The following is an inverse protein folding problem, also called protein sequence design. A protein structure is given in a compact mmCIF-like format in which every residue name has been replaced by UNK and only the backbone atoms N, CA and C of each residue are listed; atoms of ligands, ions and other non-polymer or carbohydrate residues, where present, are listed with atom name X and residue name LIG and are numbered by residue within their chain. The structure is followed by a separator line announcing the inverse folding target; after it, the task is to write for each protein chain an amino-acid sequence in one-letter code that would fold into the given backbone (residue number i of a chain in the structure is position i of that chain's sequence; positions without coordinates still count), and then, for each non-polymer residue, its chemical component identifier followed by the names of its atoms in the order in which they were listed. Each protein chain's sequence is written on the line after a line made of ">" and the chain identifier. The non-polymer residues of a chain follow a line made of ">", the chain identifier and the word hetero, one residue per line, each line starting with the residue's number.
data_IF_008114166955
#
_entry.id   IF_008114166955
#
_cell.length_a   1.000
_cell.length_b   1.000
_cell.length_c   1.000
_cell.angle_alpha   90.00
_cell.angle_beta   90.00
_cell.angle_gamma   90.00
#
_symmetry.space_group_name_H-M   'P 1'
#
loop_
_entity.id
_entity.type
_entity.pdbx_description
1 polymer ?
#
# COMPACT_ATOMS: atom_id res chain seq x y z
N UNK A 1 1.49 24.77 11.03
CA UNK A 1 1.70 24.24 9.81
C UNK A 1 3.31 23.54 9.39
N UNK A 2 4.17 23.94 9.69
CA UNK A 2 5.25 23.59 9.69
C UNK A 2 5.94 22.47 10.32
N UNK A 3 5.19 21.67 11.49
CA UNK A 3 5.26 20.44 11.60
C UNK A 3 4.80 19.97 10.45
N UNK A 4 3.97 20.10 10.04
CA UNK A 4 3.50 18.85 9.04
C UNK A 4 3.96 18.44 7.73
N UNK A 5 5.34 19.53 7.35
CA UNK A 5 5.94 19.18 6.23
C UNK A 5 6.91 18.08 6.39
N UNK A 6 7.84 18.84 7.44
CA UNK A 6 8.83 17.47 8.05
C UNK A 6 8.60 16.65 8.79
N UNK A 7 7.45 16.42 9.44
CA UNK A 7 6.89 15.11 9.67
C UNK A 7 6.42 14.56 8.81
N UNK A 8 5.49 14.73 7.69
CA UNK A 8 5.44 13.71 6.59
C UNK A 8 6.02 13.24 6.22
N UNK A 9 7.28 13.62 5.98
CA UNK A 9 8.47 13.35 5.17
C UNK A 9 9.08 12.52 6.35
N UNK A 10 9.51 12.47 7.39
CA UNK A 10 9.90 11.92 8.53
C UNK A 10 8.90 10.57 9.43
N UNK A 11 7.41 11.21 9.04
CA UNK A 11 6.46 10.07 9.70
C UNK A 11 6.42 9.24 8.05
N UNK A 12 6.26 9.39 7.30
CA UNK A 12 6.67 8.56 5.45
C UNK A 12 7.46 7.29 5.94
N UNK A 13 8.93 7.86 6.14
CA UNK A 13 9.82 6.74 6.29
C UNK A 13 9.14 6.04 7.91
N UNK A 14 8.65 6.41 8.67
CA UNK A 14 7.84 5.51 10.08
C UNK A 14 6.98 4.70 9.34
N UNK A 15 5.82 5.24 8.36
CA UNK A 15 4.69 4.51 7.97
C UNK A 15 4.83 2.63 8.14
N UNK A 16 6.28 2.53 7.33
CA UNK A 16 7.42 1.28 7.42
C UNK A 16 7.27 0.16 8.38
N UNK A 17 6.82 1.35 9.51
CA UNK A 17 7.48 0.53 11.05
C UNK A 17 6.73 -0.34 11.77
N UNK A 18 5.31 0.48 11.15
CA UNK A 18 3.92 -0.15 12.33
C UNK A 18 3.00 -0.98 11.93
N UNK A 19 2.92 -1.20 10.57
CA UNK A 19 2.50 -2.17 9.90
C UNK A 19 3.25 -3.52 10.29
N UNK A 20 2.82 -4.80 10.92
CA UNK A 20 2.90 -5.99 10.26
C UNK A 20 3.05 -6.22 9.14
N UNK A 21 3.59 -6.20 8.35
CA UNK A 21 3.89 -6.30 6.92
C UNK A 21 4.40 -7.26 7.04
N UNK A 22 3.42 -8.56 6.19
CA UNK A 22 3.59 -10.14 6.17
C UNK A 22 3.05 -10.07 4.23
N UNK A 23 4.55 -10.80 4.37
CA UNK A 23 4.83 -11.56 2.67
C UNK A 23 4.11 -12.56 2.44
N UNK A 24 3.19 -13.15 1.37
CA UNK A 24 2.42 -13.75 0.88
C UNK A 24 2.81 -14.79 -0.39
N UNK A 25 3.21 -16.00 0.54
CA UNK A 25 4.52 -17.13 -1.17
C UNK A 25 2.98 -18.38 -1.35
N UNK A 26 2.72 -18.55 -2.55
CA UNK A 26 2.01 -19.38 -3.34
C UNK A 26 2.62 -20.79 -2.67
N UNK A 27 2.25 -21.04 -1.98
CA UNK A 27 2.80 -23.16 -2.52
C UNK A 27 2.78 -23.80 -2.93
N UNK A 28 1.90 -23.67 -4.37
CA UNK A 28 1.49 -24.22 -5.40
C UNK A 28 2.07 -23.70 -6.94
N UNK A 29 2.42 -24.87 -7.47
CA UNK A 29 2.95 -23.87 -9.14
C UNK A 29 1.58 -23.20 -9.88
N UNK A 30 0.08 -23.68 -9.52
CA UNK A 30 -0.75 -22.61 -9.90
C UNK A 30 -1.41 -22.36 -8.71
N UNK A 31 -1.53 -21.08 -8.87
CA UNK A 31 -2.23 -20.22 -7.43
C UNK A 31 -3.80 -20.84 -7.36
N UNK A 32 -4.49 -21.49 -8.51
CA UNK A 32 -5.70 -21.76 -8.82
C UNK A 32 -5.68 -23.57 -8.60
N UNK A 33 -6.29 -24.20 -7.54
CA UNK A 33 -6.25 -25.17 -7.75
C UNK A 33 -7.89 -26.29 -7.56
N UNK A 34 -8.09 -26.98 -8.01
CA UNK A 34 -9.23 -27.65 -7.94
C UNK A 34 -9.57 -27.99 -6.83
N UNK A 35 -11.04 -27.91 -6.37
CA UNK A 35 -11.34 -28.48 -4.46
C UNK A 35 -11.66 -29.93 -4.80
N UNK A 36 -10.99 -30.69 -4.03
CA UNK A 36 -10.81 -32.48 -4.16
C UNK A 36 -12.38 -32.75 -4.48
N UNK A 37 -13.13 -32.11 -3.95
CA UNK A 37 -14.64 -32.81 -3.77
C UNK A 37 -15.26 -32.26 -5.15
N UNK A 38 -14.62 -31.40 -6.00
CA UNK A 38 -15.59 -30.98 -6.88
C UNK A 38 -14.24 -30.61 -8.18
N UNK A 39 -13.40 -31.44 -8.71
CA UNK A 39 -12.47 -31.51 -9.50
C UNK A 39 -12.97 -30.62 -10.84
N UNK A 40 -13.99 -31.19 -11.45
CA UNK A 40 -14.88 -30.76 -12.58
C UNK A 40 -15.04 -29.02 -12.63
N UNK A 41 -15.38 -28.65 -11.14
CA UNK A 41 -16.25 -27.41 -10.77
C UNK A 41 -15.10 -25.99 -10.92
N UNK A 42 -14.05 -26.32 -11.54
CA UNK A 42 -13.02 -25.20 -11.57
C UNK A 42 -13.56 -23.92 -11.87
N UNK A 43 -12.51 -23.24 -12.13
CA UNK A 43 -12.55 -21.63 -12.77
C UNK A 43 -13.07 -21.20 -14.05
N UNK A 44 -12.06 -22.37 -15.02
CA UNK A 44 -11.98 -22.23 -16.42
C UNK A 44 -13.59 -22.76 -16.53
N UNK A 45 -14.72 -23.37 -15.72
CA UNK A 45 -16.37 -23.29 -16.46
C UNK A 45 -16.67 -22.04 -16.58
N UNK A 46 -16.09 -21.01 -16.18
CA UNK A 46 -16.74 -19.40 -16.45
C UNK A 46 -15.60 -18.70 -17.06
N UNK A 47 -14.36 -18.88 -17.01
CA UNK A 47 -12.98 -18.03 -17.18
C UNK A 47 -12.38 -18.83 -17.79
N UNK A 48 -12.42 -18.74 -19.25
CA UNK A 48 -10.94 -18.88 -19.98
C UNK A 48 -9.95 -17.87 -19.37
N UNK A 49 -8.73 -18.63 -19.03
CA UNK A 49 -7.79 -18.05 -18.60
C UNK A 49 -6.73 -18.48 -19.43
N UNK A 50 -6.96 -19.30 -20.23
CA UNK A 50 -5.53 -19.66 -21.22
C UNK A 50 -4.48 -18.08 -21.92
N UNK A 51 -5.43 -16.97 -21.90
CA UNK A 51 -4.56 -15.56 -22.35
C UNK A 51 -3.94 -14.82 -20.83
N UNK A 52 -4.02 -15.75 -19.66
CA UNK A 52 -3.69 -14.64 -18.30
C UNK A 52 -2.41 -15.68 -18.10
N UNK A 53 -1.22 -14.77 -18.06
CA UNK A 53 -0.44 -15.10 -17.13
C UNK A 53 0.02 -15.31 -16.27
N UNK A 54 -0.35 -15.67 -15.33
CA UNK A 54 0.47 -15.54 -13.18
C UNK A 54 1.59 -16.43 -12.97
N UNK A 55 2.21 -15.32 -12.55
CA UNK A 55 3.35 -15.63 -12.03
C UNK A 55 3.42 -15.11 -10.53
N UNK A 56 4.36 -15.52 -10.04
CA UNK A 56 5.12 -15.08 -8.51
C UNK A 56 6.57 -15.08 -9.11
N UNK A 57 6.71 -13.85 -9.21
CA UNK A 57 8.27 -13.75 -9.33
C UNK A 57 9.20 -13.75 -8.17
N UNK A 58 10.37 -13.74 -8.47
CA UNK A 58 11.53 -14.32 -7.37
C UNK A 58 11.49 -13.36 -6.43
N UNK A 59 11.11 -12.41 -6.58
CA UNK A 59 10.83 -10.82 -6.04
C UNK A 59 9.68 -10.69 -4.85
N UNK A 60 8.86 -11.49 -4.77
CA UNK A 60 7.79 -11.84 -4.25
C UNK A 60 6.43 -11.43 -4.80
N UNK A 61 6.71 -10.66 -6.02
CA UNK A 61 5.65 -9.98 -6.70
C UNK A 61 4.69 -10.89 -7.38
N UNK A 62 3.68 -10.36 -7.26
CA UNK A 62 2.56 -10.88 -8.03
C UNK A 62 2.47 -10.32 -9.72
N UNK A 63 2.63 -11.36 -10.46
CA UNK A 63 2.71 -10.44 -12.11
C UNK A 63 1.26 -11.44 -12.45
N UNK A 64 0.16 -10.51 -13.09
CA UNK A 64 -0.55 -11.38 -13.36
C UNK A 64 -0.95 -10.10 -15.00
N UNK A 65 -0.78 -11.11 -15.77
CA UNK A 65 -0.74 -10.44 -17.37
C UNK A 65 -1.63 -10.68 -18.17
N UNK A 66 -2.42 -10.13 -18.91
CA UNK A 66 -3.15 -10.75 -20.38
C UNK A 66 -4.56 -10.74 -20.24
N UNK A 67 -5.55 -11.55 -20.52
CA UNK A 67 -7.01 -11.07 -19.94
C UNK A 67 -7.48 -12.66 -20.24
N UNK A 68 -8.71 -12.21 -19.27
CA UNK A 68 -9.66 -13.71 -19.58
C UNK A 68 -11.31 -13.33 -20.09
N UNK A 69 -11.72 -14.39 -20.73
CA UNK A 69 -12.90 -14.90 -21.25
C UNK A 69 -14.12 -15.42 -20.63
N UNK A 70 -15.06 -14.77 -20.67
CA UNK A 70 -16.14 -15.28 -19.73
C UNK A 70 -16.41 -16.14 -21.05
N UNK A 71 -17.12 -17.78 -20.51
CA UNK A 71 -17.27 -19.05 -21.80
C UNK A 71 -18.23 -19.03 -22.14
N UNK A 72 -19.65 -18.62 -20.91
CA UNK A 72 -20.95 -18.85 -20.52
C UNK A 72 -21.70 -17.45 -20.30
N UNK A 73 -22.90 -17.23 -20.52
CA UNK A 73 -23.56 -16.66 -19.94
C UNK A 73 -24.21 -17.07 -18.90
N UNK A 74 -23.98 -16.69 -17.41
CA UNK A 74 -24.36 -16.84 -16.25
C UNK A 74 -25.66 -15.83 -15.92
N UNK A 75 -26.81 -15.80 -15.32
CA UNK A 75 -27.95 -15.17 -15.22
C UNK A 75 -28.61 -15.53 -13.69
N UNK A 76 -28.61 -14.63 -12.97
CA UNK A 76 -29.41 -14.56 -11.34
C UNK A 76 -28.14 -14.03 -10.73
N UNK A 77 -28.92 -14.31 -8.92
CA UNK A 77 -27.48 -13.93 -8.42
C UNK A 77 -27.12 -15.13 -7.98
N UNK A 78 -25.55 -15.55 -7.65
CA UNK A 78 -25.39 -16.10 -6.93
C UNK A 78 -24.26 -15.88 -6.12
N UNK A 79 -24.31 -16.55 -4.40
CA UNK A 79 -23.29 -16.16 -3.47
C UNK A 79 -21.79 -16.29 -3.43
N UNK A 80 -20.71 -15.94 -3.05
CA UNK A 80 -19.61 -16.17 -3.28
C UNK A 80 -19.08 -16.31 -1.52
N UNK A 81 -18.74 -17.53 -1.25
CA UNK A 81 -17.86 -17.94 -0.05
C UNK A 81 -16.24 -17.94 0.03
N UNK A 82 -15.80 -17.45 0.78
CA UNK A 82 -14.72 -17.37 0.77
C UNK A 82 -13.98 -17.58 2.45
N UNK A 83 -13.77 -18.91 2.05
CA UNK A 83 -13.18 -19.61 3.56
C UNK A 83 -12.08 -19.32 3.84
N UNK A 84 -11.41 -18.75 4.98
CA UNK A 84 -9.41 -18.62 5.20
C UNK A 84 -9.42 -19.80 6.43
N UNK A 85 -8.94 -20.72 6.15
CA UNK A 85 -8.19 -20.94 7.28
C UNK A 85 -6.91 -21.26 7.88
N UNK A 86 -6.42 -21.31 8.53
CA UNK A 86 -4.80 -20.81 8.94
C UNK A 86 -4.82 -23.07 9.63
N UNK A 87 -3.20 -23.58 9.08
CA UNK A 87 -3.04 -24.76 9.83
C UNK A 87 -2.21 -24.64 11.03
N UNK A 88 -2.82 -25.77 12.00
CA UNK A 88 -2.82 -25.64 13.14
C UNK A 88 -2.48 -27.13 14.00
N UNK A 89 -1.52 -27.39 14.25
CA UNK A 89 -0.99 -28.25 15.01
C UNK A 89 -1.30 -29.49 13.82
N UNK A 90 -1.34 -29.24 12.53
CA UNK A 90 -1.69 -30.13 11.68
C UNK A 90 -2.97 -30.67 11.32
N UNK A 91 -3.98 -29.47 11.69
CA UNK A 91 -5.34 -29.17 11.31
C UNK A 91 -5.71 -28.13 10.94
N UNK A 92 -6.70 -27.99 9.68
CA UNK A 92 -7.16 -26.28 9.07
C UNK A 92 -8.10 -25.89 10.38
N UNK A 93 -7.70 -24.89 10.52
CA UNK A 93 -8.85 -23.91 11.54
C UNK A 93 -9.64 -23.02 11.35
N UNK A 94 -10.78 -22.45 11.04
CA UNK A 94 -11.22 -21.16 10.33
C UNK A 94 -10.91 -20.25 11.56
N UNK A 95 -10.54 -18.90 10.10
CA UNK A 95 -10.33 -17.52 10.62
C UNK A 95 -11.38 -16.69 10.37
N UNK A 96 -10.89 -15.42 11.48
CA UNK A 96 -11.62 -14.30 11.23
C UNK A 96 -11.85 -13.37 9.61
N UNK A 97 -11.00 -13.83 8.81
CA UNK A 97 -10.92 -13.40 7.40
C UNK A 97 -11.68 -14.21 6.24
N UNK A 98 -12.48 -15.01 7.03
CA UNK A 98 -13.23 -15.82 5.98
C UNK A 98 -14.85 -14.47 5.58
N UNK A 99 -15.30 -14.65 4.52
CA UNK A 99 -16.14 -13.66 3.91
C UNK A 99 -16.98 -14.21 2.98
N UNK A 100 -17.88 -13.33 2.59
CA UNK A 100 -19.67 -13.98 2.19
C UNK A 100 -19.91 -12.78 1.44
N UNK A 101 -20.25 -13.01 -0.14
CA UNK A 101 -21.13 -12.14 -0.42
C UNK A 101 -22.59 -12.64 -1.40
N UNK A 102 -23.60 -12.38 -0.80
CA UNK A 102 -25.22 -13.03 -1.22
C UNK A 102 -25.18 -12.70 -3.00
N UNK A 103 -24.46 -12.02 -3.55
CA UNK A 103 -24.39 -11.79 -4.93
C UNK A 103 -23.11 -11.31 -5.69
N UNK A 104 -22.52 -12.37 -5.98
CA UNK A 104 -21.55 -11.93 -6.67
C UNK A 104 -21.25 -11.40 -7.69
N UNK A 105 -22.17 -11.29 -8.50
CA UNK A 105 -21.74 -10.20 -9.63
C UNK A 105 -22.29 -8.98 -9.60
N UNK A 106 -23.22 -8.68 -8.23
CA UNK A 106 -23.29 -7.04 -8.20
C UNK A 106 -21.97 -6.99 -7.01
N UNK A 107 -21.39 -7.68 -6.57
CA UNK A 107 -20.10 -7.60 -5.66
C UNK A 107 -18.89 -7.22 -6.70
N UNK A 108 -18.51 -8.38 -7.41
CA UNK A 108 -17.66 -8.51 -8.55
C UNK A 108 -17.30 -6.61 -9.01
N UNK A 109 -17.85 -6.05 -9.15
CA UNK A 109 -17.62 -4.58 -9.98
C UNK A 109 -18.10 -3.37 -8.65
N UNK A 110 -18.41 -3.86 -7.13
CA UNK A 110 -18.70 -2.65 -6.25
C UNK A 110 -17.12 -2.51 -5.95
N UNK A 111 -17.35 -0.77 -6.26
CA UNK A 111 -16.50 0.28 -5.92
C UNK A 111 -15.51 -0.36 -4.47
N UNK A 112 -16.13 -0.79 -3.43
CA UNK A 112 -15.30 -0.59 -2.43
C UNK A 112 -15.14 -2.25 -2.04
N UNK A 113 -15.23 -2.87 -3.00
CA UNK A 113 -14.42 -4.64 -2.88
C UNK A 113 -13.37 -3.94 -3.10
N UNK A 114 -12.11 -5.44 -2.34
CA UNK A 114 -10.53 -5.65 -2.31
C UNK A 114 -10.22 -5.21 -3.65
N UNK A 115 -10.69 -6.66 -4.79
CA UNK A 115 -10.48 -6.69 -5.85
C UNK A 115 -10.58 -5.65 -7.32
N UNK A 116 -11.88 -4.45 -6.73
CA UNK A 116 -12.35 -3.37 -7.51
C UNK A 116 -10.76 -2.88 -8.00
N UNK A 117 -9.68 -2.78 -7.21
CA UNK A 117 -8.54 -2.36 -8.17
C UNK A 117 -7.77 -3.10 -9.52
N UNK A 118 -7.80 -4.77 -8.90
CA UNK A 118 -7.58 -5.02 -10.19
C UNK A 118 -8.11 -5.20 -11.62
N UNK A 119 -9.61 -4.55 -11.87
CA UNK A 119 -10.01 -3.99 -12.28
C UNK A 119 -10.29 -2.84 -13.78
N UNK A 120 -9.45 -2.21 -12.89
CA UNK A 120 -8.91 -0.96 -13.82
C UNK A 120 -8.25 -0.91 -14.95
N UNK A 121 -7.68 -2.19 -15.52
CA UNK A 121 -7.35 -1.84 -16.80
C UNK A 121 -8.73 -2.37 -18.22
N UNK A 122 -9.43 -3.10 -17.14
CA UNK A 122 -10.93 -3.91 -18.18
C UNK A 122 -11.81 -2.67 -18.47
N UNK A 123 -11.94 -2.33 -19.84
CA UNK A 123 -13.53 -1.36 -20.32
C UNK A 123 -14.65 -1.32 -19.71
N UNK A 124 -14.94 -0.13 -19.16
CA UNK A 124 -16.23 0.32 -18.27
C UNK A 124 -17.36 -0.93 -18.42
N UNK A 125 -17.48 -1.04 -20.15
CA UNK A 125 -18.67 -1.72 -21.12
C UNK A 125 -18.75 -3.12 -20.67
N UNK A 126 -17.58 -3.37 -20.09
CA UNK A 126 -17.00 -4.75 -20.02
C UNK A 126 -17.34 -5.10 -18.45
N UNK A 127 -17.60 -4.21 -17.39
CA UNK A 127 -18.12 -4.45 -16.16
C UNK A 127 -19.28 -4.06 -16.18
N UNK A 128 -19.85 -5.49 -16.84
CA UNK A 128 -21.54 -5.40 -16.38
C UNK A 128 -22.12 -6.72 -16.12
N UNK A 129 -23.38 -6.43 -15.25
CA UNK A 129 -23.98 -7.91 -14.32
C UNK A 129 -24.88 -7.98 -15.70
N UNK A 130 -25.45 -9.22 -16.06
CA UNK A 130 -25.09 -10.50 -15.81
C UNK A 130 -23.81 -10.60 -16.39
N UNK A 131 -22.92 -11.71 -15.92
CA UNK A 131 -21.71 -11.91 -16.98
C UNK A 131 -22.51 -13.00 -18.25
N UNK A 132 -22.03 -12.65 -19.32
CA UNK A 132 -22.25 -12.45 -19.80
C UNK A 132 -21.44 -13.56 -21.07
N UNK A 133 -21.95 -14.31 -22.06
CA UNK A 133 -20.29 -14.65 -22.99
C UNK A 133 -19.76 -14.31 -23.64
N UNK A 134 -18.35 -14.40 -23.99
CA UNK A 134 -17.61 -13.53 -24.20
C UNK A 134 -17.15 -11.84 -24.45
N UNK A 135 -17.80 -11.71 -22.64
CA UNK A 135 -17.14 -10.77 -21.60
C UNK A 135 -15.63 -10.87 -21.63
N UNK A 136 -14.88 -9.57 -21.31
CA UNK A 136 -13.47 -9.49 -21.29
C UNK A 136 -13.03 -9.06 -20.50
N UNK A 137 -12.09 -9.29 -19.03
CA UNK A 137 -11.40 -8.65 -18.53
C UNK A 137 -9.95 -8.76 -19.17
N UNK A 138 -9.49 -7.71 -18.52
CA UNK A 138 -8.06 -6.98 -18.93
C UNK A 138 -7.45 -7.38 -17.45
N UNK A 139 -6.31 -7.85 -17.00
CA UNK A 139 -5.30 -7.77 -16.08
C UNK A 139 -3.55 -7.30 -16.52
N UNK A 140 -3.36 -5.99 -15.91
CA UNK A 140 -2.03 -5.81 -15.98
C UNK A 140 -1.60 -5.26 -14.54
N UNK A 141 -1.25 -6.64 -13.79
CA UNK A 141 -1.17 -6.48 -12.31
C UNK A 141 0.79 -6.64 -12.22
N UNK A 142 0.85 -5.93 -11.67
CA UNK A 142 2.89 -6.47 -11.16
C UNK A 142 2.72 -5.66 -10.10
N UNK A 143 2.57 -6.46 -8.29
CA UNK A 143 2.21 -5.91 -7.07
C UNK A 143 3.13 -6.54 -6.35
N UNK A 144 3.41 -6.19 -5.18
CA UNK A 144 4.09 -7.41 -3.99
C UNK A 144 3.28 -7.66 -3.16
N UNK A 145 3.11 -9.04 -3.01
CA UNK A 145 2.21 -9.95 -1.96
C UNK A 145 2.42 -9.41 -0.93
N UNK A 146 2.65 -8.29 -0.34
CA UNK A 146 2.55 -8.03 0.98
C UNK A 146 1.00 -7.59 1.89
N UNK A 147 0.77 -8.12 2.57
CA UNK A 147 -0.48 -7.82 3.65
C UNK A 147 -0.17 -7.28 4.48
N UNK A 148 -1.14 -5.97 5.05
CA UNK A 148 -0.48 -5.78 6.43
C UNK A 148 -1.65 -6.00 7.39
N UNK A 149 -1.69 -6.89 7.89
CA UNK A 149 -2.73 -7.79 8.80
C UNK A 149 -2.46 -6.95 10.21
N UNK A 150 -3.71 -6.25 11.02
CA UNK A 150 -3.76 -6.23 12.34
C UNK A 150 -3.68 -6.80 13.61
N UNK A 151 -2.96 -8.11 13.43
CA UNK A 151 -2.86 -9.60 14.16
C UNK A 151 -1.33 -9.48 14.46
N UNK A 152 -0.77 -9.86 15.74
CA UNK A 152 0.82 -10.29 15.92
C UNK A 152 0.49 -12.01 15.50
N UNK A 153 0.91 -12.35 14.74
CA UNK A 153 1.21 -14.02 14.60
C UNK A 153 0.24 -14.74 13.89
N UNK A 154 0.81 -13.87 12.65
CA UNK A 154 -0.13 -13.99 11.23
C UNK A 154 0.70 -15.36 10.57
N UNK A 155 1.21 -15.62 11.36
CA UNK A 155 2.62 -16.27 10.61
C UNK A 155 2.11 -18.03 10.03
N UNK A 156 2.33 -18.28 8.85
CA UNK A 156 1.70 -20.22 8.59
C UNK A 156 1.28 -20.80 7.51
N UNK A 157 0.92 -21.11 7.40
CA UNK A 157 0.11 -21.96 6.41
C UNK A 157 -1.32 -21.74 6.27
N UNK A 158 -1.79 -21.26 5.23
CA UNK A 158 -3.00 -20.62 5.21
C UNK A 158 -3.73 -21.74 3.65
N UNK A 159 -4.91 -21.85 4.11
CA UNK A 159 -6.04 -22.48 2.92
C UNK A 159 -6.59 -21.72 2.53
N UNK A 160 -7.03 -21.07 1.52
CA UNK A 160 -8.34 -20.08 0.97
C UNK A 160 -9.43 -21.34 0.24
N UNK A 161 -10.49 -21.35 0.64
CA UNK A 161 -11.31 -22.31 -0.01
C UNK A 161 -12.53 -21.23 -0.81
N UNK A 162 -13.00 -21.28 -1.58
CA UNK A 162 -13.73 -20.09 -2.86
C UNK A 162 -14.67 -20.88 -3.08
N UNK A 163 -15.73 -21.08 -2.82
CA UNK A 163 -17.41 -21.46 -3.47
C UNK A 163 -17.99 -20.30 -3.89
N UNK A 164 -18.37 -20.26 -5.38
CA UNK A 164 -18.79 -19.57 -6.29
C UNK A 164 -20.23 -19.81 -7.04
N UNK A 165 -21.11 -19.28 -6.71
CA UNK A 165 -22.05 -20.92 -6.35
C UNK A 165 -22.73 -21.43 -5.31
N UNK A 166 -23.70 -21.41 -5.46
CA UNK A 166 -24.43 -23.00 -4.74
C UNK A 166 -24.01 -24.37 -5.15
N UNK A 167 -23.48 -25.76 -4.47
CA UNK A 167 -24.23 -26.84 -4.98
C UNK A 167 -25.02 -26.98 -5.47
N UNK A 168 -25.89 -26.38 -5.03
CA UNK A 168 -28.08 -26.76 -5.51
C UNK A 168 -27.95 -25.91 -6.90
N UNK A 169 -26.94 -24.99 -6.84
CA UNK A 169 -27.48 -24.53 -8.49
C UNK A 169 -27.38 -25.15 -9.21
N UNK A 170 -27.13 -25.10 -10.63
CA UNK A 170 -26.98 -25.35 -12.15
C UNK A 170 -25.48 -24.84 -12.65
N UNK A 171 -24.93 -24.06 -11.49
CA UNK A 171 -23.39 -23.68 -11.88
C UNK A 171 -22.89 -23.44 -10.72
N UNK A 172 -22.04 -23.92 -9.96
CA UNK A 172 -20.80 -23.45 -9.10
C UNK A 172 -19.61 -23.77 -9.63
N UNK A 173 -18.55 -22.63 -9.10
CA UNK A 173 -17.10 -22.77 -9.12
C UNK A 173 -16.48 -23.01 -7.60
N UNK A 174 -15.58 -24.31 -7.23
CA UNK A 174 -15.00 -24.38 -6.07
C UNK A 174 -13.18 -24.30 -6.61
N UNK A 175 -12.87 -23.41 -5.73
CA UNK A 175 -11.45 -23.54 -5.96
C UNK A 175 -10.44 -23.16 -4.34
N UNK A 176 -9.38 -23.82 -4.21
CA UNK A 176 -8.08 -23.47 -3.33
C UNK A 176 -7.34 -23.09 -3.70
N UNK A 177 -6.82 -22.24 -2.79
CA UNK A 177 -5.12 -21.44 -2.78
C UNK A 177 -4.37 -21.66 -1.49
N UNK A 178 -3.36 -22.22 -1.51
CA UNK A 178 -2.89 -22.71 -0.81
C UNK A 178 -1.26 -21.40 -0.37
N UNK A 179 -1.32 -21.39 0.93
CA UNK A 179 0.25 -19.66 0.59
C UNK A 179 0.53 -20.19 2.05
N UNK A 180 1.77 -19.76 2.06
CA UNK A 180 2.52 -19.28 3.33
C UNK A 180 2.39 -17.89 3.72
N UNK A 181 1.91 -17.92 4.73
CA UNK A 181 2.16 -16.14 5.32
C UNK A 181 3.47 -16.23 6.42
N UNK A 182 4.76 -15.25 5.69
CA UNK A 182 5.44 -15.15 6.72
C UNK A 182 5.63 -13.73 7.02
N UNK A 183 5.94 -13.31 8.50
CA UNK A 183 6.07 -11.71 8.97
C UNK A 183 7.24 -11.63 8.45
N UNK A 184 7.31 -10.27 7.72
CA UNK A 184 8.56 -9.81 6.85
C UNK A 184 9.46 -9.14 7.67
N UNK A 185 10.68 -10.56 7.63
CA UNK A 185 11.76 -10.73 8.58
C UNK A 185 12.50 -9.99 7.94
N UNK A 186 12.47 -8.73 7.27
CA UNK A 186 13.81 -8.17 6.70
C UNK A 186 13.84 -7.17 7.80
N UNK A 187 14.74 -6.27 8.48
CA UNK A 187 14.65 -5.11 9.27
C UNK A 187 15.50 -4.61 7.95
N UNK A 188 15.71 -3.99 7.10
CA UNK A 188 16.18 -3.16 6.51
C UNK A 188 15.93 -1.31 7.38
N UNK A 189 17.85 -0.66 6.79
CA UNK A 189 17.95 0.71 7.29
C UNK A 189 17.78 1.43 6.36
N UNK A 190 17.46 3.08 6.37
CA UNK A 190 17.45 3.86 5.76
C UNK A 190 18.90 4.51 5.51
N UNK A 191 19.66 4.93 4.85
CA UNK A 191 20.72 5.23 4.71
C UNK A 191 20.73 6.61 3.62
N UNK A 192 20.75 7.97 4.45
CA UNK A 192 20.87 9.08 3.36
C UNK A 192 21.74 9.44 2.16
N UNK A 193 21.40 9.55 0.92
CA UNK A 193 22.53 9.65 0.39
C UNK A 193 23.02 10.89 -0.11
N UNK A 194 22.58 11.96 0.41
CA UNK A 194 23.03 13.30 0.04
C UNK A 194 23.36 14.30 1.02
N UNK A 195 24.61 15.31 0.86
CA UNK A 195 24.87 16.21 1.83
C UNK A 195 23.45 16.56 2.76
N UNK A 196 22.83 16.03 3.69
CA UNK A 196 21.72 16.62 4.03
C UNK A 196 20.79 15.80 3.37
N UNK A 197 19.34 15.85 4.53
CA UNK A 197 18.13 15.13 4.33
C UNK A 197 17.31 15.07 3.08
N UNK A 198 16.96 16.46 3.16
CA UNK A 198 16.18 17.32 2.07
C UNK A 198 16.71 18.00 0.96
N UNK A 199 16.63 17.56 -0.12
CA UNK A 199 16.77 18.50 -1.81
C UNK A 199 15.76 19.02 -2.20
N UNK A 200 16.37 20.32 -3.05
CA UNK A 200 15.05 20.97 -3.65
C UNK A 200 14.73 20.61 -5.00
N UNK A 201 13.42 20.20 -5.36
CA UNK A 201 13.58 19.64 -6.75
C UNK A 201 13.84 20.25 -7.67
N UNK A 202 14.43 19.52 -9.09
CA UNK A 202 14.96 20.06 -9.83
C UNK A 202 13.89 20.87 -10.74
N UNK A 203 12.47 20.70 -10.50
CA UNK A 203 11.94 21.80 -11.49
C UNK A 203 11.26 22.62 -10.80
N UNK A 204 11.24 22.38 -9.32
CA UNK A 204 11.24 23.92 -8.28
C UNK A 204 12.20 24.29 -7.30
N UNK A 205 13.17 24.27 -8.05
CA UNK A 205 14.39 24.81 -7.13
C UNK A 205 14.44 25.93 -6.41
N UNK A 206 13.73 27.28 -6.62
CA UNK A 206 13.32 27.83 -5.94
C UNK A 206 11.92 27.80 -4.98
N UNK A 207 11.58 26.85 -4.91
CA UNK A 207 10.44 26.64 -3.78
C UNK A 207 10.67 25.81 -3.04
N UNK A 208 11.91 26.05 -2.11
CA UNK A 208 12.62 24.58 -1.45
C UNK A 208 11.34 24.72 0.58
N UNK A 209 12.18 24.33 1.23
CA UNK A 209 11.35 24.27 2.69
C UNK A 209 11.60 25.55 2.99
N UNK A 210 12.69 26.36 3.07
CA UNK A 210 12.95 27.75 2.95
C UNK A 210 12.29 28.87 2.89
N UNK A 211 11.04 28.25 1.80
CA UNK A 211 10.22 29.73 1.47
C UNK A 211 8.71 29.44 2.42
N UNK A 212 8.78 28.49 3.26
CA UNK A 212 7.85 28.26 4.33
C UNK A 212 7.98 28.37 5.56
N UNK A 213 9.80 27.95 5.84
CA UNK A 213 10.16 27.43 7.24
C UNK A 213 11.10 28.00 7.46
N UNK A 214 11.89 28.69 8.40
CA UNK A 214 13.36 29.07 9.12
C UNK A 214 13.72 27.91 9.48
N UNK A 215 14.33 26.67 8.92
CA UNK A 215 15.22 26.05 9.57
C UNK A 215 16.35 25.87 10.05
N UNK A 216 17.28 27.28 10.53
CA UNK A 216 17.92 27.16 10.78
C UNK A 216 18.54 26.87 12.13
N UNK A 217 17.20 26.69 12.77
CA UNK A 217 17.85 26.44 14.33
C UNK A 217 17.25 24.84 14.62
N UNK A 218 17.46 23.66 12.72
CA UNK A 218 16.77 22.09 13.12
C UNK A 218 18.50 21.71 12.57
N UNK A 219 18.65 20.79 13.37
CA UNK A 219 19.78 19.80 13.51
C UNK A 219 19.19 18.55 13.22
N UNK A 220 19.29 17.64 11.79
CA UNK A 220 19.20 16.37 11.93
C UNK A 220 20.25 15.65 11.31
N UNK A 221 20.24 14.43 12.26
CA UNK A 221 21.84 13.78 12.30
C UNK A 221 21.10 12.28 12.02
N UNK A 222 22.13 11.70 11.37
CA UNK A 222 22.02 9.90 11.59
C UNK A 222 23.06 10.11 12.71
N UNK A 223 22.91 9.01 13.24
CA UNK A 223 23.74 8.14 13.93
C UNK A 223 24.39 7.02 13.94
N UNK A 224 25.79 6.50 13.95
CA UNK A 224 26.18 5.58 14.04
C UNK A 224 25.51 4.15 14.26
N UNK A 225 24.18 3.99 15.04
CA UNK A 225 23.31 2.94 15.35
C UNK A 225 22.29 3.11 14.15
N UNK A 226 21.74 3.76 13.67
CA UNK A 226 21.39 4.05 12.44
C UNK A 226 19.86 4.87 12.75
N UNK A 227 19.80 5.59 13.83
CA UNK A 227 18.92 6.28 14.18
C UNK A 227 18.87 7.68 13.72
N UNK A 228 17.82 8.30 13.11
CA UNK A 228 17.55 10.05 13.18
C UNK A 228 17.48 10.35 14.41
N UNK A 229 18.86 12.02 14.52
CA UNK A 229 17.78 12.46 15.72
C UNK A 229 17.78 13.59 14.55
N UNK A 230 16.52 14.22 15.23
CA UNK A 230 15.94 15.38 15.33
C UNK A 230 15.68 16.34 15.94
N UNK A 231 16.86 17.17 16.22
CA UNK A 231 16.77 17.84 17.50
C UNK A 231 16.66 19.63 17.21
N UNK A 232 16.01 20.67 17.83
CA UNK A 232 15.81 22.21 17.88
C UNK A 232 14.82 22.42 17.15
N UNK A 233 14.49 23.61 16.48
CA UNK A 233 13.40 24.25 16.33
C UNK A 233 13.07 24.78 14.68
N UNK A 234 12.14 24.67 14.44
CA UNK A 234 11.65 25.64 13.11
C UNK A 234 10.69 26.83 13.20
N UNK A 235 11.12 27.17 12.15
CA UNK A 235 9.71 28.80 12.60
C UNK A 235 9.26 29.43 11.21
N UNK A 236 8.03 29.08 11.30
CA UNK A 236 7.26 29.34 10.07
C UNK A 236 7.37 31.18 9.46
N UNK A 237 8.22 31.35 8.25
CA UNK A 237 8.57 32.12 7.46
C UNK A 237 6.82 33.14 6.82
N UNK A 238 6.08 32.06 6.35
CA UNK A 238 5.16 32.61 5.62
C UNK A 238 3.49 31.79 6.26
N UNK A 239 2.46 33.35 5.99
CA UNK A 239 1.08 32.37 6.38
C UNK A 239 0.88 31.46 5.11
N UNK A 240 0.33 30.34 5.73
CA UNK A 240 -0.13 29.38 4.96
C UNK A 240 -1.98 29.67 4.98
N UNK A 241 -2.46 29.56 3.46
CA UNK A 241 -4.17 29.68 3.39
C UNK A 241 -4.39 27.94 3.27
N UNK A 242 -5.97 28.21 3.96
CA UNK A 242 -6.54 26.85 3.49
C UNK A 242 -7.46 26.65 2.49
N UNK A 243 -7.33 25.42 1.62
CA UNK A 243 -6.75 24.32 2.01
C UNK A 243 -5.11 24.44 1.58
N UNK A 244 -4.46 23.87 2.11
CA UNK A 244 -2.84 23.06 1.88
C UNK A 244 -3.16 21.93 0.95
N UNK A 245 -2.99 22.01 -0.15
CA UNK A 245 -3.25 20.53 -0.64
C UNK A 245 -1.52 20.18 -0.92
N UNK A 246 -1.54 18.76 -0.12
CA UNK A 246 0.15 18.03 -0.24
C UNK A 246 0.33 16.71 -0.56
N UNK A 247 1.18 16.41 -1.52
CA UNK A 247 1.13 15.23 -2.31
C UNK A 247 3.06 14.84 -2.13
N UNK A 248 2.69 13.68 -1.26
CA UNK A 248 3.96 12.84 -1.25
C UNK A 248 3.89 11.51 -2.49
N UNK A 249 5.20 11.28 -3.08
CA UNK A 249 5.19 9.75 -3.97
C UNK A 249 6.49 9.32 -3.39
N UNK A 250 6.20 8.05 -3.00
CA UNK A 250 7.17 7.46 -2.97
C UNK A 250 7.91 6.14 -4.08
N UNK A 251 8.97 6.73 -4.43
CA UNK A 251 9.81 5.92 -5.79
C UNK A 251 10.81 5.06 -5.74
N UNK A 252 10.92 4.31 -6.08
CA UNK A 252 12.12 3.18 -6.21
C UNK A 252 12.71 3.20 -7.40
N UNK A 253 14.47 2.85 -7.38
CA UNK A 253 15.32 3.17 -8.31
C UNK A 253 15.39 1.75 -9.03
N UNK A 254 14.52 1.36 -10.73
CA UNK A 254 14.41 0.27 -10.91
C UNK A 254 14.95 0.73 -12.57
N UNK A 255 15.77 -0.42 -12.71
CA UNK A 255 16.20 -0.39 -14.34
C UNK A 255 16.54 0.98 -14.91
N UNK A 256 17.03 1.91 -14.06
CA UNK A 256 17.47 3.04 -14.59
C UNK A 256 16.22 4.25 -14.86
N UNK A 257 15.73 3.94 -13.88
CA UNK A 257 14.30 4.99 -13.83
C UNK A 257 13.54 5.04 -12.51
N UNK A 258 13.11 5.91 -11.96
CA UNK A 258 12.10 6.09 -11.05
C UNK A 258 10.52 5.65 -11.34
N UNK A 259 10.49 4.71 -10.23
CA UNK A 259 9.25 3.82 -10.32
C UNK A 259 8.13 4.20 -8.95
N UNK A 260 7.10 4.81 -9.41
CA UNK A 260 6.43 4.77 -8.24
C UNK A 260 5.74 3.47 -7.20
N UNK A 261 5.32 3.89 -6.45
CA UNK A 261 5.17 2.63 -5.00
C UNK A 261 3.84 2.62 -4.83
N UNK A 262 2.97 1.74 -4.37
CA UNK A 262 2.17 1.60 -3.56
C UNK A 262 2.06 3.00 -2.70
N UNK A 263 3.11 3.29 -1.76
CA UNK A 263 3.12 3.74 -0.57
C UNK A 263 2.83 5.47 -0.60
N UNK A 264 2.26 6.25 -2.22
CA UNK A 264 1.99 7.40 -2.13
C UNK A 264 0.84 7.98 -1.74
N UNK A 265 0.96 8.97 -0.63
CA UNK A 265 -0.25 10.14 -0.19
C UNK A 265 -0.42 11.18 -0.82
N UNK A 266 -1.76 11.61 -1.06
CA UNK A 266 -2.43 12.72 -1.25
C UNK A 266 -3.34 12.98 -0.17
N UNK A 267 -3.12 14.53 0.36
CA UNK A 267 -4.30 14.99 1.02
C UNK A 267 -4.63 16.57 0.63
N UNK A 268 -5.94 16.54 0.36
CA UNK A 268 -6.40 17.60 -0.29
C UNK A 268 -6.56 19.01 0.38
N UNK A 269 -6.73 18.93 2.17
CA UNK A 269 -5.96 19.45 3.31
C UNK A 269 -5.56 18.94 4.22
N UNK A 270 -3.91 19.26 4.34
CA UNK A 270 -3.19 19.17 4.86
C UNK A 270 -3.27 19.55 6.19
N UNK A 271 -3.79 20.79 6.57
CA UNK A 271 -4.08 21.51 7.62
C UNK A 271 -5.37 21.30 8.45
N UNK A 272 -6.35 20.71 7.66
CA UNK A 272 -7.27 19.64 8.67
C UNK A 272 -6.77 18.28 9.45
N UNK A 273 -6.55 17.76 8.17
CA UNK A 273 -5.98 16.36 8.31
C UNK A 273 -4.84 16.38 9.78
N UNK A 274 -4.00 17.53 9.77
CA UNK A 274 -3.23 17.69 11.24
C UNK A 274 -3.75 16.94 12.48
N UNK A 275 -4.53 17.78 12.85
CA UNK A 275 -5.43 17.56 13.96
C UNK A 275 -6.06 16.42 14.14
N UNK A 276 -6.49 15.68 12.98
CA UNK A 276 -7.38 14.07 13.31
C UNK A 276 -6.64 13.02 13.49
N UNK A 277 -7.05 12.47 14.91
CA UNK A 277 -6.32 11.42 15.75
C UNK A 277 -6.18 10.27 15.36
N UNK A 278 -7.04 10.50 13.86
CA UNK A 278 -7.03 8.70 13.07
C UNK A 278 -5.78 8.84 12.34
N UNK A 279 -5.06 10.30 12.05
CA UNK A 279 -4.00 10.06 10.99
C UNK A 279 -2.66 9.68 11.90
N UNK A 280 -1.58 9.17 10.96
CA UNK A 280 -0.61 8.49 11.46
C UNK A 280 0.11 9.48 12.32
N UNK A 281 0.57 10.38 12.40
CA UNK A 281 1.23 11.09 12.59
C UNK A 281 0.63 12.21 14.30
N UNK A 282 -0.32 11.87 14.56
CA UNK A 282 -1.41 12.09 15.68
C UNK A 282 -0.78 11.91 17.10
N UNK A 283 0.23 10.50 17.37
CA UNK A 283 0.66 10.31 18.38
C UNK A 283 2.01 11.16 18.58
N UNK A 284 2.73 11.81 18.05
CA UNK A 284 3.96 12.79 18.06
C UNK A 284 3.35 14.22 18.14
N UNK A 285 1.88 14.81 18.45
CA UNK A 285 1.11 15.97 18.40
C UNK A 285 0.73 15.39 19.68
N UNK A 286 0.32 14.51 20.60
CA UNK A 286 -0.45 14.09 21.30
C UNK A 286 0.37 15.23 22.81
N UNK A 287 1.10 15.05 22.96
CA UNK A 287 1.88 16.40 23.70
C UNK A 287 2.49 17.60 23.49
N UNK A 288 1.44 17.92 22.49
CA UNK A 288 1.71 19.68 21.76
C UNK A 288 0.02 19.85 22.30
N UNK A 289 -0.40 21.16 23.34
CA UNK A 289 -1.48 21.73 23.42
C UNK A 289 -2.25 22.17 22.17
N UNK A 290 -3.59 21.92 21.66
CA UNK A 290 -4.06 22.51 20.47
C UNK A 290 -4.23 23.90 19.98
N UNK A 291 -4.21 24.94 21.24
CA UNK A 291 -3.80 26.09 21.44
C UNK A 291 -2.67 26.78 21.24
N UNK A 292 -1.78 25.72 21.17
CA UNK A 292 -0.20 26.28 21.01
C UNK A 292 0.09 25.81 19.36
N UNK A 293 -0.95 24.71 19.08
CA UNK A 293 -0.39 24.54 17.67
C UNK A 293 -0.97 25.74 16.66
N UNK A 294 -2.30 26.55 17.39
CA UNK A 294 -2.75 27.49 16.78
C UNK A 294 -2.13 28.70 16.28
N UNK A 295 -1.14 28.64 17.89
CA UNK A 295 -0.56 30.16 17.51
C UNK A 295 0.80 29.69 17.52
N UNK A 296 1.60 29.17 17.82
CA UNK A 296 2.66 28.77 17.18
C UNK A 296 3.66 28.83 15.80
N UNK A 297 4.04 29.89 15.87
CA UNK A 297 4.91 30.45 14.61
C UNK A 297 6.58 29.49 14.64
N UNK A 298 6.69 28.88 15.93
CA UNK A 298 7.78 28.18 16.33
C UNK A 298 7.50 26.90 16.61
N UNK A 299 7.94 25.72 15.80
CA UNK A 299 7.82 24.01 16.11
C UNK A 299 9.74 23.60 16.86
N UNK A 300 9.31 23.20 18.11
CA UNK A 300 10.71 22.37 18.88
C UNK A 300 10.26 20.65 18.56
N UNK A 301 11.70 20.15 18.03
CA UNK A 301 11.95 18.68 17.62
C UNK A 301 12.36 18.25 19.11
N UNK A 302 12.32 17.61 19.28
CA UNK A 302 13.46 16.11 20.08
C UNK A 302 13.09 15.12 20.15
N UNK A 303 13.10 14.61 18.99
CA UNK A 303 12.94 13.15 18.24
C UNK A 303 14.11 12.45 18.75
N UNK A 304 14.42 11.25 18.21
CA UNK A 304 15.25 10.00 18.87
C UNK A 304 14.68 8.98 18.06
N UNK A 305 14.90 8.63 16.99
CA UNK A 305 14.42 7.41 16.24
C UNK A 305 15.21 6.41 15.13
N UNK A 306 14.85 4.97 15.04
CA UNK A 306 15.29 4.24 14.45
C UNK A 306 15.30 4.44 13.19
N UNK A 307 16.01 4.05 11.95
CA UNK A 307 15.64 4.66 10.64
C UNK A 307 15.28 2.42 9.91
N UNK A 308 15.28 2.21 11.57
CA UNK A 308 14.99 0.67 11.02
C UNK A 308 13.59 0.45 10.85
N UNK A 309 12.99 -0.33 9.67
CA UNK A 309 11.91 -0.65 9.28
C UNK A 309 11.52 -2.16 8.47
N UNK A 310 10.78 -2.37 8.47
CA UNK A 310 10.07 -3.62 8.13
C UNK A 310 9.70 -3.63 7.01
N UNK A 311 9.69 -4.05 6.03
CA UNK A 311 9.73 -4.64 4.67
C UNK A 311 10.00 -5.83 4.02
N UNK A 312 8.56 -6.04 3.01
CA UNK A 312 9.46 -7.40 2.48
C UNK A 312 10.46 -7.63 1.43
N UNK A 313 11.07 -9.04 1.62
CA UNK A 313 12.20 -9.29 0.91
C UNK A 313 12.54 -9.11 -0.42
N UNK A 314 13.74 -8.28 -0.61
CA UNK A 314 14.10 -7.15 -1.84
C UNK A 314 13.82 -6.16 -1.76
N UNK A 315 13.74 -5.26 -0.49
CA UNK A 315 13.66 -3.72 -0.57
C UNK A 315 14.47 -3.69 -0.43
N UNK A 316 16.05 -3.98 -0.54
CA UNK A 316 17.21 -2.96 -0.87
C UNK A 316 17.00 -2.33 -2.18
N UNK A 317 17.56 -0.87 -2.04
CA UNK A 317 18.03 -0.25 -3.44
C UNK A 317 17.80 1.62 -3.28
N UNK A 318 17.60 2.19 -3.81
CA UNK A 318 17.74 3.78 -3.87
C UNK A 318 16.27 3.87 -3.85
N UNK A 319 15.60 5.09 -3.38
CA UNK A 319 14.32 5.42 -2.89
C UNK A 319 14.42 6.57 -3.43
N UNK A 320 13.73 7.59 -3.57
CA UNK A 320 13.00 9.03 -3.41
C UNK A 320 12.22 9.51 -3.15
N UNK A 321 11.73 10.47 -1.99
CA UNK A 321 10.74 10.60 -1.98
C UNK A 321 10.64 11.90 -2.46
N UNK A 322 9.22 12.36 -3.30
CA UNK A 322 9.14 13.44 -4.09
C UNK A 322 7.56 14.19 -3.16
N UNK A 323 7.90 15.18 -2.43
CA UNK A 323 7.06 16.23 -1.55
C UNK A 323 6.58 17.38 -2.20
N UNK A 324 5.59 17.85 -2.82
CA UNK A 324 4.51 19.15 -3.23
C UNK A 324 4.25 19.47 -2.03
N UNK A 325 3.65 20.65 -1.75
CA UNK A 325 2.85 21.20 -1.40
C UNK A 325 2.49 22.58 -2.20
N UNK A 326 1.03 22.24 -2.60
CA UNK A 326 0.47 23.84 -3.90
C UNK A 326 -0.62 23.20 -4.50
N UNK A 327 -1.05 24.27 -4.99
CA UNK A 327 -2.49 23.80 -5.74
C UNK A 327 -2.37 23.43 -7.08
N UNK A 328 -3.13 22.65 -7.58
CA UNK A 328 -2.74 22.46 -9.30
C UNK A 328 -2.55 23.13 -10.12
N UNK A 329 -3.00 24.47 -9.42
CA UNK A 329 -2.81 25.64 -10.40
C UNK A 329 -2.00 26.53 -10.70
N UNK A 330 -0.70 25.99 -10.35
CA UNK A 330 0.99 26.55 -10.69
C UNK A 330 1.24 27.18 -9.03
N UNK A 331 0.33 27.30 -7.99
CA UNK A 331 0.82 28.18 -6.85
C UNK A 331 1.58 26.71 -5.95
N UNK A 332 2.78 25.92 -6.61
CA UNK A 332 4.14 25.26 -5.43
C UNK A 332 4.27 26.09 -4.84
N UNK A 333 3.90 25.66 -3.04
CA UNK A 333 4.72 26.53 -2.14
C UNK A 333 5.76 26.02 -1.98
N UNK A 334 6.02 24.87 -1.63
CA UNK A 334 7.59 23.98 -1.49
C UNK A 334 7.62 22.61 -2.12
N UNK A 335 8.89 22.40 -2.53
CA UNK A 335 8.67 20.95 -3.36
C UNK A 335 10.17 20.25 -2.63
N UNK A 336 10.35 19.06 -2.24
CA UNK A 336 11.48 18.70 -1.14
C UNK A 336 11.54 17.06 -2.04
N UNK A 337 12.72 16.72 -2.38
CA UNK A 337 13.32 15.36 -2.52
C UNK A 337 14.12 14.85 -1.15
N UNK A 338 13.61 14.18 -1.21
CA UNK A 338 14.84 12.80 -0.17
C UNK A 338 15.06 11.74 -0.87
N UNK A 339 16.58 11.89 -0.69
CA UNK A 339 16.82 10.45 -1.54
C UNK A 339 17.49 9.30 -0.05
N UNK A 340 17.17 7.91 -0.18
CA UNK A 340 17.74 7.20 0.75
C UNK A 340 17.82 5.96 0.43
N UNK A 341 19.20 5.03 0.90
CA UNK A 341 19.10 3.80 0.39
C UNK A 341 18.57 2.68 1.19
N UNK A 342 17.74 1.69 1.20
CA UNK A 342 17.52 0.64 1.93
C UNK A 342 18.59 -0.09 1.58
N UNK A 343 19.31 -1.05 2.84
CA UNK A 343 19.97 -2.28 3.08
C UNK A 343 19.68 -3.42 4.07
N UNK A 344 19.70 -4.12 3.31
CA UNK A 344 18.95 -5.20 5.02
C UNK A 344 20.00 -5.41 5.82
N UNK A 345 19.07 -5.54 7.11
CA UNK A 345 20.46 -5.79 8.79
C UNK A 345 20.22 -6.53 9.22
#
# INVERSE_FOLDING_TARGET
>A
MLKVIILIITTSIYIVCCQNDYELEFLEENIFSPCENYPDNYIDQLFDISNANVEQTEDGSLVVNGFTIVTRTVEGSFPLNIEVFKRERGTWQPTIYTQNRNDTCTACFSKVELWNSYLKNTPAEQLTCPFTEGQRFDFDINEPTIMSLPIRNAEGEYKIHVMCGSELDDFFICTEIYAMIAFGQNKYEFEFTEEGIFSPCENYPNNYLDQLFDITNLSIKQTEDGSVILNGYVTLTTTVVKPLPVYFELLKFERGTWQPTVYNMKREDACTSFFNKGEMWSPYLENTPEEELILQQRVDFDIKEPTFVTLPTRSEGEYKIHGIAGSENDDVFFCVEVFAKLHKV
#
